data_IF_697541427683
#
_entry.id   IF_697541427683
#
_cell.length_a   1.000
_cell.length_b   1.000
_cell.length_c   1.000
_cell.angle_alpha   90.00
_cell.angle_beta   90.00
_cell.angle_gamma   90.00
#
_symmetry.space_group_name_H-M   'P 1'
#
loop_
_entity.id
_entity.type
_entity.pdbx_description
1 polymer ?
#
# COMPACT_ATOMS: atom_id res chain seq x y z
N UNK A 1 24.32 3.07 17.94
CA UNK A 1 22.97 1.56 18.33
C UNK A 1 22.06 1.51 17.05
N UNK A 2 21.23 0.25 17.04
CA UNK A 2 20.26 -0.25 15.89
C UNK A 2 19.08 1.07 16.19
N UNK A 3 18.64 1.46 14.90
CA UNK A 3 17.63 2.51 14.55
C UNK A 3 16.72 1.98 13.61
N UNK A 4 15.54 2.62 13.94
CA UNK A 4 14.87 2.55 12.88
C UNK A 4 14.35 3.17 11.11
N UNK A 5 14.75 2.55 10.55
CA UNK A 5 14.55 3.42 8.97
C UNK A 5 13.02 3.25 8.75
N UNK A 6 12.26 4.20 8.42
CA UNK A 6 10.83 4.37 7.72
C UNK A 6 10.96 5.19 6.42
N UNK A 7 10.08 4.25 5.80
CA UNK A 7 9.96 4.75 4.05
C UNK A 7 8.55 4.75 3.89
N UNK A 8 7.92 6.05 4.12
CA UNK A 8 6.65 6.23 3.52
C UNK A 8 6.52 6.84 2.23
N UNK A 9 5.82 6.11 1.20
CA UNK A 9 5.47 6.14 -0.32
C UNK A 9 3.68 6.67 -0.33
N UNK A 10 3.34 7.72 -0.58
CA UNK A 10 2.02 8.17 -0.82
C UNK A 10 1.71 7.80 -2.23
N UNK A 11 0.27 7.01 -2.89
CA UNK A 11 -0.12 7.44 -3.62
C UNK A 11 -0.51 8.18 -4.44
N UNK A 12 -0.66 8.29 -5.59
CA UNK A 12 -0.78 9.81 -7.09
C UNK A 12 -1.61 10.38 -6.61
N UNK A 13 -1.45 11.99 -6.92
CA UNK A 13 -2.73 12.69 -6.47
C UNK A 13 -3.02 13.03 -4.94
N UNK A 14 -2.11 12.71 -4.21
CA UNK A 14 -2.35 12.87 -2.75
C UNK A 14 -1.07 14.27 -2.88
N UNK A 15 -2.21 15.69 -3.37
CA UNK A 15 -1.38 16.68 -3.03
C UNK A 15 -1.07 17.47 -1.56
N UNK A 16 -0.24 18.19 -0.85
CA UNK A 16 0.07 18.50 0.59
C UNK A 16 -0.84 19.78 0.63
N UNK A 17 -2.38 19.35 0.36
CA UNK A 17 -3.15 20.52 0.68
C UNK A 17 -4.20 19.97 1.42
N UNK A 18 -5.42 20.66 1.40
CA UNK A 18 -6.32 20.31 2.14
C UNK A 18 -6.91 18.69 2.53
N UNK A 19 -6.35 17.51 1.57
CA UNK A 19 -7.00 16.29 1.79
C UNK A 19 -5.95 16.02 1.79
N UNK A 20 -5.55 15.33 2.71
CA UNK A 20 -4.31 14.41 3.08
C UNK A 20 -4.65 12.67 3.41
N UNK A 21 -3.47 12.11 2.68
CA UNK A 21 -3.53 10.74 2.93
C UNK A 21 -3.15 10.50 4.22
N UNK A 22 -3.53 8.56 4.58
CA UNK A 22 -2.99 8.32 5.87
C UNK A 22 -1.50 7.93 5.76
N UNK A 23 -0.97 8.01 4.56
CA UNK A 23 0.25 7.85 4.83
C UNK A 23 0.93 9.07 5.34
N UNK A 24 0.36 10.58 5.04
CA UNK A 24 1.10 11.58 5.31
C UNK A 24 0.93 11.76 6.70
N UNK A 25 -0.34 11.47 7.20
CA UNK A 25 -0.72 11.64 8.68
C UNK A 25 -0.19 10.56 9.71
N UNK A 26 0.37 9.05 9.20
CA UNK A 26 1.78 8.50 10.01
C UNK A 26 2.72 9.67 9.66
N UNK A 27 3.33 9.84 8.42
CA UNK A 27 4.38 10.49 8.45
C UNK A 27 4.56 11.68 9.76
N UNK A 28 3.10 12.13 9.42
CA UNK A 28 3.28 13.14 10.65
C UNK A 28 3.43 13.30 12.00
N UNK A 29 2.82 11.98 12.73
CA UNK A 29 3.10 11.41 13.68
C UNK A 29 4.00 10.48 14.15
N UNK A 30 5.12 10.39 13.08
CA UNK A 30 6.54 9.82 13.47
C UNK A 30 7.26 10.29 14.26
N UNK A 31 8.31 9.99 15.06
CA UNK A 31 9.21 11.02 15.89
C UNK A 31 10.16 10.79 15.13
N UNK A 32 11.31 11.62 14.85
CA UNK A 32 11.90 12.07 13.89
C UNK A 32 13.58 12.82 14.75
N UNK A 33 14.40 11.52 14.97
CA UNK A 33 16.03 11.76 15.53
C UNK A 33 16.65 10.86 15.04
N UNK A 34 17.28 10.70 15.68
CA UNK A 34 18.76 9.81 15.47
C UNK A 34 17.89 7.95 15.49
N UNK A 35 17.68 7.89 15.96
CA UNK A 35 17.09 6.47 16.37
C UNK A 35 16.06 6.37 15.58
N UNK A 36 14.87 7.13 14.77
CA UNK A 36 14.19 6.79 13.80
C UNK A 36 14.30 8.01 12.71
N UNK A 37 14.97 7.45 11.24
CA UNK A 37 15.17 8.28 10.20
C UNK A 37 14.04 7.82 9.55
N UNK A 38 13.21 8.63 8.95
CA UNK A 38 12.15 8.97 8.36
C UNK A 38 12.25 9.57 7.31
N UNK A 39 11.62 8.95 5.63
CA UNK A 39 11.53 9.26 4.73
C UNK A 39 10.08 9.21 3.98
N UNK A 40 9.78 10.33 3.28
CA UNK A 40 8.72 10.42 2.92
C UNK A 40 8.92 10.80 1.33
N UNK A 41 8.13 9.99 0.26
CA UNK A 41 7.67 10.58 -0.85
C UNK A 41 6.69 10.46 -1.29
N UNK A 42 6.06 11.84 -1.69
CA UNK A 42 4.99 11.87 -2.38
C UNK A 42 3.55 11.74 -3.71
N UNK A 43 4.82 10.49 -4.06
CA UNK A 43 4.27 9.79 -5.09
C UNK A 43 4.61 10.55 -6.42
N UNK A 44 4.23 9.88 -7.46
CA UNK A 44 4.39 10.77 -9.27
C UNK A 44 2.88 11.72 -9.13
N UNK A 45 3.35 12.61 -9.76
CA UNK A 45 2.69 14.28 -10.27
C UNK A 45 2.40 15.14 -9.09
N UNK A 46 3.06 15.08 -7.94
CA UNK A 46 2.55 16.20 -7.09
C UNK A 46 4.07 17.02 -7.08
N UNK A 47 4.73 17.30 -8.27
CA UNK A 47 5.80 18.35 -8.18
C UNK A 47 4.90 19.38 -9.02
N UNK A 48 4.87 20.87 -8.17
CA UNK A 48 5.07 22.35 -9.08
C UNK A 48 3.48 22.97 -8.70
N UNK A 49 3.77 23.72 -7.98
CA UNK A 49 2.11 25.03 -8.08
C UNK A 49 2.15 25.49 -9.65
N UNK A 50 0.56 25.21 -9.96
CA UNK A 50 -0.54 26.18 -10.45
C UNK A 50 -1.75 25.91 -10.76
N UNK A 51 -2.55 26.43 -11.00
CA UNK A 51 -3.84 26.82 -11.50
C UNK A 51 -5.19 25.84 -10.94
N UNK A 52 -6.32 25.91 -10.63
CA UNK A 52 -7.13 24.93 -10.15
C UNK A 52 -8.42 24.30 -11.34
N UNK A 53 -8.25 25.15 -12.68
CA UNK A 53 -8.34 24.51 -13.82
C UNK A 53 -7.96 23.27 -14.46
N UNK A 54 -6.31 23.76 -14.23
CA UNK A 54 -5.46 22.48 -14.87
C UNK A 54 -5.86 21.03 -14.21
N UNK A 55 -5.72 21.09 -12.48
CA UNK A 55 -5.85 19.85 -11.87
C UNK A 55 -7.23 18.59 -11.98
N UNK A 56 -8.36 19.15 -12.18
CA UNK A 56 -9.19 18.46 -12.45
C UNK A 56 -8.90 17.50 -13.62
N UNK A 57 -8.68 18.09 -14.63
CA UNK A 57 -8.18 17.56 -15.74
C UNK A 57 -6.85 16.92 -15.88
N UNK A 58 -6.04 17.25 -15.02
CA UNK A 58 -4.59 16.40 -14.80
C UNK A 58 -4.95 15.14 -13.89
N UNK A 59 -6.12 15.21 -12.87
CA UNK A 59 -6.08 14.04 -12.03
C UNK A 59 -7.03 13.18 -12.94
N UNK A 60 -7.93 13.43 -13.93
CA UNK A 60 -8.10 12.55 -14.60
C UNK A 60 -7.58 12.21 -15.72
N UNK A 61 -6.86 13.03 -16.44
CA UNK A 61 -5.50 12.30 -17.42
C UNK A 61 -4.21 11.26 -16.88
N UNK A 62 -4.25 11.80 -15.17
CA UNK A 62 -3.42 11.05 -14.65
C UNK A 62 -3.86 9.37 -14.31
N UNK A 63 -5.00 9.43 -14.16
CA UNK A 63 -5.63 8.56 -13.44
C UNK A 63 -6.17 7.57 -14.97
N UNK A 64 -6.58 8.27 -15.79
CA UNK A 64 -7.06 7.56 -17.24
C UNK A 64 -5.68 7.13 -18.28
N UNK A 65 -4.90 8.10 -17.47
CA UNK A 65 -3.72 8.06 -18.56
C UNK A 65 -2.45 7.49 -17.23
N UNK A 66 -2.87 6.11 -17.01
CA UNK A 66 -2.02 5.27 -16.30
C UNK A 66 -0.54 5.91 -16.57
N UNK A 67 -0.10 5.99 -15.37
CA UNK A 67 1.43 6.08 -15.44
C UNK A 67 2.58 5.09 -15.56
N UNK A 68 3.28 6.01 -16.64
CA UNK A 68 4.03 4.69 -17.55
C UNK A 68 5.02 4.67 -16.37
N UNK A 69 5.70 3.06 -16.89
CA UNK A 69 6.21 2.27 -15.46
C UNK A 69 7.44 3.10 -14.80
N UNK A 70 7.76 4.11 -15.94
CA UNK A 70 8.94 4.72 -15.30
C UNK A 70 8.79 5.71 -13.70
N UNK A 71 7.82 6.04 -13.54
CA UNK A 71 7.34 6.79 -12.62
C UNK A 71 7.24 5.90 -11.02
N UNK A 72 6.87 4.60 -11.63
CA UNK A 72 6.90 3.89 -10.44
C UNK A 72 8.64 3.41 -9.82
N UNK A 73 9.49 3.41 -10.86
CA UNK A 73 10.97 2.98 -11.20
C UNK A 73 11.49 4.12 -10.15
N UNK A 74 11.49 5.61 -10.75
CA UNK A 74 11.98 5.91 -10.26
C UNK A 74 11.89 6.44 -8.95
N UNK A 75 10.17 6.50 -8.00
CA UNK A 75 10.16 6.45 -6.74
C UNK A 75 10.41 5.19 -5.90
N UNK A 76 10.73 4.15 -6.61
CA UNK A 76 11.32 2.84 -6.11
C UNK A 76 12.98 3.38 -5.65
N UNK A 77 13.20 3.33 -6.84
CA UNK A 77 14.90 3.70 -6.96
C UNK A 77 15.61 4.84 -5.80
N UNK A 78 14.57 5.92 -5.61
CA UNK A 78 14.86 7.36 -5.11
C UNK A 78 14.82 6.37 -3.73
N UNK A 79 13.85 5.83 -2.65
CA UNK A 79 13.53 5.10 -1.66
C UNK A 79 14.82 4.13 -1.66
N UNK A 80 14.86 3.02 -2.70
CA UNK A 80 15.87 2.47 -2.42
C UNK A 80 17.54 2.97 -1.81
N UNK A 81 18.10 4.14 -2.96
CA UNK A 81 19.09 5.06 -2.92
C UNK A 81 19.08 5.70 -1.28
N UNK A 82 17.94 5.95 -0.79
CA UNK A 82 18.05 6.60 0.33
C UNK A 82 18.53 5.34 1.63
N UNK A 83 17.57 4.08 1.33
CA UNK A 83 18.03 3.17 2.63
C UNK A 83 19.44 2.74 2.10
N UNK A 84 19.97 3.04 1.18
CA UNK A 84 21.61 2.08 0.66
C UNK A 84 22.08 2.93 1.60
N UNK A 85 22.25 3.84 1.59
CA UNK A 85 23.09 5.83 2.40
C UNK A 85 22.61 5.40 4.23
N UNK A 86 21.41 4.84 4.49
CA UNK A 86 20.95 5.18 5.49
C UNK A 86 21.67 4.32 6.45
N UNK A 87 21.00 3.09 5.85
CA UNK A 87 20.86 1.62 6.81
C UNK A 87 22.42 1.26 7.23
N UNK A 88 22.26 1.19 8.79
CA UNK A 88 23.77 0.01 9.18
C UNK A 88 23.26 -1.05 9.89
N UNK A 89 24.38 -1.89 9.77
CA UNK A 89 23.81 -3.37 10.47
C UNK A 89 23.38 -2.89 11.79
N UNK A 90 21.97 -3.91 11.89
CA UNK A 90 20.97 -4.25 12.88
C UNK A 90 19.75 -3.01 12.83
N UNK A 91 20.01 -1.91 11.58
CA UNK A 91 18.85 -1.50 11.77
C UNK A 91 17.44 -2.26 11.58
N UNK A 92 16.56 -1.77 12.00
CA UNK A 92 14.91 -2.19 11.40
C UNK A 92 14.54 -1.22 10.44
N UNK A 93 13.61 -1.93 9.34
CA UNK A 93 13.41 -1.12 8.10
C UNK A 93 11.82 -1.43 7.94
N UNK A 94 11.16 -0.15 8.07
CA UNK A 94 9.78 -0.17 8.19
C UNK A 94 9.07 0.53 6.74
N UNK A 95 8.37 0.11 5.99
CA UNK A 95 7.73 0.60 5.31
C UNK A 95 6.25 0.41 4.60
N UNK A 96 5.48 2.02 4.40
CA UNK A 96 4.42 2.24 4.36
C UNK A 96 3.96 2.64 2.97
N UNK A 97 2.63 2.41 2.55
CA UNK A 97 2.01 3.25 0.89
C UNK A 97 0.59 2.77 1.38
N UNK A 98 0.19 3.67 0.72
CA UNK A 98 -1.16 3.65 0.10
C UNK A 98 -0.94 3.72 -0.97
N UNK A 99 -2.40 2.87 -1.93
CA UNK A 99 -2.48 2.46 -3.20
C UNK A 99 -1.70 2.13 -4.27
N UNK A 100 -0.92 2.76 -5.27
CA UNK A 100 0.30 2.86 -6.01
C UNK A 100 1.77 2.93 -4.80
N UNK A 101 1.41 4.07 -4.50
CA UNK A 101 2.92 3.82 -3.01
C UNK A 101 2.94 2.67 -1.96
N UNK A 102 1.75 2.07 -1.91
CA UNK A 102 1.52 0.92 -1.04
C UNK A 102 2.51 -0.30 -2.02
N UNK A 103 2.47 -0.54 -3.60
CA UNK A 103 2.29 -1.13 -3.92
C UNK A 103 4.56 -0.93 -4.89
N UNK A 104 4.55 0.48 -4.70
CA UNK A 104 6.26 0.87 -4.43
C UNK A 104 7.01 0.30 -3.54
N UNK A 105 6.23 0.57 -2.39
CA UNK A 105 6.99 -0.25 -0.72
C UNK A 105 6.86 -1.73 -1.25
N UNK A 106 6.02 -2.53 -1.55
CA UNK A 106 6.42 -3.72 -2.13
C UNK A 106 7.36 -4.25 -2.96
N UNK A 107 7.46 -2.99 -3.74
CA UNK A 107 8.02 -3.51 -5.04
C UNK A 107 9.77 -3.17 -4.71
N UNK A 108 9.73 -1.98 -3.72
CA UNK A 108 10.81 -1.80 -2.90
C UNK A 108 11.40 -3.08 -1.85
N UNK A 109 10.41 -3.63 -1.33
CA UNK A 109 10.31 -4.94 -0.47
C UNK A 109 11.32 -6.11 -1.29
N UNK A 110 10.68 -6.14 -2.18
CA UNK A 110 11.11 -7.73 -3.51
C UNK A 110 12.59 -7.12 -4.27
N UNK A 111 12.70 -5.91 -4.28
CA UNK A 111 13.96 -5.64 -4.76
C UNK A 111 14.75 -5.96 -4.10
N UNK A 112 14.99 -5.43 -2.19
CA UNK A 112 15.83 -5.66 -1.59
C UNK A 112 16.00 -7.32 -1.24
N UNK A 113 15.05 -8.10 -1.09
CA UNK A 113 15.02 -9.34 -1.52
C UNK A 113 16.09 -10.24 -2.33
N UNK A 114 15.76 -9.78 -3.61
CA UNK A 114 16.26 -10.53 -4.53
C UNK A 114 17.74 -9.74 -5.05
N UNK A 115 17.96 -8.61 -4.95
CA UNK A 115 19.05 -7.92 -5.27
C UNK A 115 19.83 -7.86 -3.62
N UNK A 116 19.39 -7.74 -2.56
CA UNK A 116 20.07 -7.09 -1.08
C UNK A 116 20.42 -5.47 -1.69
N UNK A 117 21.02 -4.99 -0.26
CA UNK A 117 20.93 -3.63 -0.48
C UNK A 117 22.84 -3.64 -0.45
N UNK A 118 22.49 -2.12 -1.72
CA UNK A 118 24.05 -1.97 -2.21
C UNK A 118 24.76 -1.38 -1.09
N UNK A 119 26.28 -1.68 -1.22
CA UNK A 119 27.13 -0.46 -0.92
C UNK A 119 26.85 0.56 -0.65
N UNK A 120 26.87 1.78 -0.54
CA UNK A 120 26.67 3.26 -0.68
C UNK A 120 27.72 3.44 -1.79
N UNK A 121 29.09 3.12 -1.75
CA UNK A 121 29.69 2.96 -3.00
C UNK A 121 29.44 2.48 -4.41
N UNK A 122 28.25 1.58 -4.40
CA UNK A 122 28.13 1.06 -5.39
C UNK A 122 26.56 1.74 -6.46
N UNK A 123 25.94 2.49 -5.31
CA UNK A 123 24.37 2.76 -5.12
C UNK A 123 24.30 3.56 -6.78
N UNK A 124 25.49 3.62 -7.86
CA UNK A 124 25.59 4.13 -8.84
C UNK A 124 24.90 3.19 -9.66
N UNK A 125 25.12 1.80 -9.19
CA UNK A 125 24.34 0.83 -9.83
C UNK A 125 22.72 0.12 -9.62
N UNK A 126 22.27 0.98 -8.72
CA UNK A 126 21.43 0.58 -8.25
C UNK A 126 20.12 0.75 -9.69
N UNK A 127 20.49 1.29 -10.57
CA UNK A 127 19.05 2.02 -11.69
C UNK A 127 19.64 0.22 -12.93
N UNK A 128 20.68 0.13 -12.42
CA UNK A 128 20.99 -1.54 -13.42
C UNK A 128 20.47 -2.31 -12.61
N UNK A 129 20.72 -2.75 -11.37
CA UNK A 129 20.39 -3.92 -10.36
C UNK A 129 18.58 -3.70 -10.80
N UNK A 130 17.87 -2.77 -10.62
CA UNK A 130 16.27 -2.67 -10.60
C UNK A 130 16.13 -2.93 -11.77
N UNK A 131 16.62 -2.73 -13.07
CA UNK A 131 16.42 -2.89 -14.72
C UNK A 131 16.27 -4.56 -14.55
N UNK A 132 17.43 -5.38 -14.09
CA UNK A 132 17.79 -6.83 -14.29
C UNK A 132 17.26 -7.62 -13.45
N UNK A 133 16.17 -7.00 -12.47
CA UNK A 133 15.47 -7.53 -11.46
C UNK A 133 14.34 -7.29 -12.02
N UNK A 134 13.63 -6.17 -12.38
CA UNK A 134 12.41 -6.09 -13.44
C UNK A 134 12.36 -7.26 -15.15
N UNK A 135 13.60 -7.02 -15.61
CA UNK A 135 13.80 -8.15 -16.71
C UNK A 135 13.72 -9.26 -16.41
N UNK A 136 13.87 -9.59 -15.07
CA UNK A 136 14.12 -11.06 -14.70
C UNK A 136 12.57 -11.57 -14.14
N UNK A 137 11.43 -10.56 -13.85
CA UNK A 137 10.29 -10.59 -13.01
C UNK A 137 9.29 -10.89 -14.70
N UNK A 138 9.74 -10.23 -15.72
CA UNK A 138 8.84 -9.98 -17.19
C UNK A 138 9.15 -11.70 -17.76
N UNK A 139 10.62 -12.66 -17.46
CA UNK A 139 10.25 -14.01 -18.36
C UNK A 139 9.99 -14.78 -17.66
N UNK A 140 9.58 -14.79 -15.85
CA UNK A 140 9.36 -15.45 -15.29
C UNK A 140 7.58 -15.95 -15.52
N UNK A 141 6.89 -15.10 -16.36
CA UNK A 141 5.60 -15.57 -17.34
C UNK A 141 5.84 -16.01 -18.69
N UNK A 142 7.11 -16.90 -19.31
CA UNK A 142 7.01 -17.52 -20.42
C UNK A 142 7.69 -18.54 -19.62
N UNK A 143 6.89 -20.08 -19.82
CA UNK A 143 7.30 -21.43 -19.75
C UNK A 143 8.37 -22.26 -20.64
N UNK A 144 9.77 -21.54 -20.57
CA UNK A 144 10.87 -22.11 -21.42
C UNK A 144 11.55 -22.50 -20.20
N UNK A 145 12.02 -24.07 -20.19
CA UNK A 145 12.50 -24.44 -18.99
C UNK A 145 14.30 -24.59 -19.05
N UNK A 146 14.33 -23.92 -19.97
CA UNK A 146 16.06 -24.10 -20.61
C UNK A 146 17.22 -23.34 -20.42
N UNK A 147 16.53 -21.83 -19.61
CA UNK A 147 17.79 -21.02 -19.31
C UNK A 147 18.30 -21.27 -17.85
N UNK A 148 19.57 -20.69 -17.10
CA UNK A 148 19.71 -20.91 -15.67
C UNK A 148 18.10 -19.67 -15.44
N UNK A 149 17.84 -20.70 -13.81
CA UNK A 149 16.97 -19.53 -13.27
C UNK A 149 17.06 -18.10 -13.33
N UNK A 150 16.50 -17.52 -13.65
CA UNK A 150 16.29 -16.11 -13.69
C UNK A 150 17.02 -15.43 -12.57
N UNK A 151 16.65 -15.54 -11.56
CA UNK A 151 16.73 -15.35 -10.16
C UNK A 151 18.27 -15.43 -10.01
N UNK A 152 19.00 -16.45 -10.47
CA UNK A 152 20.07 -16.54 -10.54
C UNK A 152 21.41 -15.39 -10.94
N UNK A 153 20.28 -14.72 -12.18
CA UNK A 153 21.27 -13.74 -12.76
C UNK A 153 21.36 -12.79 -12.09
N UNK A 154 20.33 -12.15 -11.20
CA UNK A 154 19.88 -11.32 -9.91
C UNK A 154 20.19 -11.14 -9.04
N UNK A 155 20.50 -12.47 -8.55
CA UNK A 155 21.81 -13.00 -7.73
C UNK A 155 23.23 -13.25 -7.78
N UNK A 156 23.59 -12.84 -9.31
CA UNK A 156 25.09 -13.66 -9.22
C UNK A 156 25.45 -12.35 -9.62
N UNK A 157 24.48 -10.91 -10.38
CA UNK A 157 24.53 -9.55 -10.05
C UNK A 157 24.66 -8.79 -8.49
N UNK A 158 23.86 -9.73 -7.69
CA UNK A 158 23.56 -8.92 -6.62
C UNK A 158 24.98 -9.28 -5.71
N UNK A 159 25.67 -10.51 -6.17
CA UNK A 159 27.24 -11.44 -5.65
C UNK A 159 28.27 -10.40 -6.50
N UNK A 160 27.99 -9.78 -7.06
CA UNK A 160 29.34 -8.69 -7.64
C UNK A 160 29.11 -7.83 -7.49
N UNK A 161 28.03 -6.80 -7.51
CA UNK A 161 27.75 -5.85 -6.77
C UNK A 161 27.90 -5.55 -5.04
N UNK A 162 28.20 -6.47 -4.87
CA UNK A 162 28.35 -6.53 -3.07
C UNK A 162 26.89 -6.47 -2.22
N UNK A 163 25.98 -6.73 -2.90
CA UNK A 163 24.60 -6.69 -2.46
C UNK A 163 24.56 -7.48 -0.93
N UNK A 164 24.03 -7.44 -0.25
CA UNK A 164 23.94 -7.67 1.33
C UNK A 164 22.33 -7.83 1.82
N UNK A 165 21.74 -9.09 2.18
CA UNK A 165 20.83 -9.14 2.76
C UNK A 165 20.34 -8.51 3.92
N UNK A 166 19.03 -7.63 4.08
CA UNK A 166 18.36 -7.15 4.92
C UNK A 166 17.18 -7.78 5.23
N UNK A 167 16.65 -7.59 6.69
CA UNK A 167 15.39 -7.91 7.11
C UNK A 167 14.07 -6.62 6.90
N UNK A 168 13.37 -6.76 6.73
CA UNK A 168 12.44 -5.98 6.60
C UNK A 168 11.18 -6.47 7.90
N UNK A 169 11.23 -5.55 9.03
CA UNK A 169 10.65 -5.98 10.07
C UNK A 169 9.15 -5.60 9.68
N UNK A 170 8.62 -4.51 9.26
CA UNK A 170 7.21 -4.41 8.98
C UNK A 170 6.83 -3.62 7.44
N UNK A 171 6.12 -4.18 6.69
CA UNK A 171 5.00 -3.26 5.79
C UNK A 171 3.62 -3.29 6.39
N UNK A 172 3.57 -1.95 5.95
CA UNK A 172 1.90 -1.54 6.11
C UNK A 172 1.28 -0.54 5.17
N UNK A 173 0.32 -1.12 4.63
CA UNK A 173 -0.54 -0.92 3.47
C UNK A 173 -1.81 -0.66 3.49
N UNK A 174 -2.13 0.83 2.98
CA UNK A 174 -3.52 1.27 2.31
C UNK A 174 -3.76 0.54 1.42
N UNK A 175 -4.88 -0.41 0.97
CA UNK A 175 -5.40 -0.47 -0.13
C UNK A 175 -5.06 -0.91 -1.44
N UNK A 176 -3.31 -1.79 -1.57
CA UNK A 176 -2.95 -1.67 -2.27
C UNK A 176 -3.77 -2.03 -3.92
N UNK A 177 -3.31 -1.23 -4.80
CA UNK A 177 -3.75 -1.67 -6.12
C UNK A 177 -2.74 -1.50 -6.85
N UNK A 178 -2.80 -2.69 -7.73
CA UNK A 178 -1.06 -3.13 -9.25
C UNK A 178 -1.66 -2.51 -10.35
N UNK A 179 -1.84 -1.48 -10.48
CA UNK A 179 -2.05 -0.86 -11.75
C UNK A 179 -0.49 -0.23 -12.44
N UNK A 180 0.87 -1.19 -12.84
CA UNK A 180 1.67 -0.87 -13.83
C UNK A 180 1.10 -1.28 -15.21
N UNK A 181 0.55 -0.39 -15.72
CA UNK A 181 0.11 -0.51 -17.01
C UNK A 181 1.47 -0.19 -17.74
N UNK A 182 2.07 -1.24 -18.30
CA UNK A 182 3.84 -0.62 -19.14
C UNK A 182 3.36 -0.58 -20.68
N UNK A 183 3.57 0.18 -21.47
CA UNK A 183 3.47 0.01 -22.42
C UNK A 183 4.34 -0.45 -23.27
N UNK A 184 4.09 -2.29 -24.35
CA UNK A 184 5.14 -2.31 -25.11
C UNK A 184 4.88 -1.87 -26.28
N UNK A 185 6.09 -1.69 -26.94
CA UNK A 185 6.40 -1.42 -28.55
C UNK A 185 5.67 -2.04 -29.59
N UNK A 186 5.15 -3.64 -28.97
CA UNK A 186 5.09 -5.00 -29.68
C UNK A 186 3.85 -5.44 -29.77
N UNK A 187 2.84 -4.87 -28.39
CA UNK A 187 1.55 -5.11 -28.40
C UNK A 187 0.58 -3.99 -28.35
N UNK A 188 -0.73 -4.17 -29.36
CA UNK A 188 -1.52 -2.99 -28.84
C UNK A 188 -2.27 -3.24 -27.80
N UNK A 189 -2.47 -3.83 -26.88
CA UNK A 189 -2.78 -3.44 -25.64
C UNK A 189 -1.56 -3.63 -24.88
N UNK A 190 -1.48 -2.61 -23.45
CA UNK A 190 -0.60 -2.64 -22.83
C UNK A 190 -0.23 -4.23 -21.45
N UNK A 191 0.07 -4.63 -20.92
CA UNK A 191 0.43 -5.67 -20.22
C UNK A 191 0.92 -5.19 -18.85
N UNK A 192 0.14 -5.83 -17.80
CA UNK A 192 0.14 -6.18 -16.45
C UNK A 192 1.40 -6.97 -15.52
N UNK A 193 2.70 -6.08 -15.80
CA UNK A 193 3.69 -7.08 -15.42
C UNK A 193 3.46 -6.62 -13.31
N UNK A 194 3.06 -8.15 -13.06
CA UNK A 194 3.25 -8.55 -11.64
C UNK A 194 5.04 -9.04 -11.62
N UNK A 195 5.34 -8.03 -10.56
CA UNK A 195 6.45 -8.52 -10.37
C UNK A 195 6.77 -9.37 -9.02
N UNK A 196 7.83 -9.98 -8.85
CA UNK A 196 8.07 -11.43 -8.29
C UNK A 196 8.29 -11.03 -7.22
N UNK A 197 7.82 -11.44 -5.79
CA UNK A 197 8.24 -11.37 -4.73
C UNK A 197 7.05 -10.07 -4.25
N UNK A 198 5.73 -9.71 -5.07
CA UNK A 198 5.39 -8.50 -4.36
C UNK A 198 4.17 -8.69 -3.82
N UNK A 199 3.52 -9.84 -3.86
CA UNK A 199 2.25 -10.77 -3.51
C UNK A 199 2.85 -11.61 -1.98
N UNK A 200 4.24 -12.47 -2.20
CA UNK A 200 5.18 -13.38 -1.21
C UNK A 200 6.73 -12.93 -0.88
N UNK A 201 6.86 -12.74 0.86
CA UNK A 201 8.23 -12.06 0.47
C UNK A 201 8.79 -12.59 1.53
N UNK A 202 9.71 -13.43 2.02
CA UNK A 202 10.26 -13.93 2.94
C UNK A 202 11.18 -13.20 4.02
N UNK A 203 11.32 -11.88 3.64
CA UNK A 203 12.13 -10.66 4.05
C UNK A 203 11.58 -10.30 5.20
N UNK A 204 10.29 -10.21 4.87
CA UNK A 204 9.13 -9.55 5.69
C UNK A 204 8.73 -10.15 6.65
N UNK A 205 9.35 -9.59 7.83
CA UNK A 205 8.85 -10.80 9.08
C UNK A 205 7.40 -10.04 9.56
N UNK A 206 6.47 -8.66 9.27
CA UNK A 206 5.30 -8.58 9.97
C UNK A 206 4.88 -7.41 8.32
N UNK A 207 3.36 -7.98 8.01
CA UNK A 207 2.67 -7.85 7.00
C UNK A 207 1.27 -7.34 7.46
N UNK A 208 1.03 -5.89 6.86
CA UNK A 208 -0.34 -4.89 7.41
C UNK A 208 -1.47 -4.57 6.53
N UNK A 209 -2.20 -5.11 6.28
CA UNK A 209 -3.15 -4.57 4.76
C UNK A 209 -4.28 -4.20 5.52
N UNK A 210 -4.54 -2.66 5.20
CA UNK A 210 -6.41 -2.19 5.22
C UNK A 210 -6.83 -1.94 3.85
N UNK A 211 -7.98 -2.85 3.60
CA UNK A 211 -8.65 -3.22 2.40
C UNK A 211 -9.64 -2.68 2.58
N UNK A 212 -10.03 -1.71 1.54
CA UNK A 212 -11.61 -1.45 0.95
C UNK A 212 -12.65 -2.43 1.13
N UNK A 213 -13.88 -2.40 1.61
CA UNK A 213 -14.79 -3.54 0.65
C UNK A 213 -15.86 -2.52 0.02
N UNK A 214 -15.70 -1.52 -0.38
CA UNK A 214 -16.96 -0.95 -1.07
C UNK A 214 -15.91 0.08 -2.83
N UNK A 215 -14.98 -0.66 -3.16
CA UNK A 215 -14.28 -0.10 -4.00
C UNK A 215 -14.59 -1.09 -5.25
N UNK A 216 -15.09 -0.52 -6.23
CA UNK A 216 -15.96 -1.36 -7.42
C UNK A 216 -15.36 -0.76 -8.31
N UNK A 217 -13.91 0.16 -8.56
CA UNK A 217 -13.52 0.38 -10.21
C UNK A 217 -12.82 -0.51 -10.55
N UNK A 218 -13.31 -0.80 -11.83
CA UNK A 218 -12.31 -2.22 -12.21
C UNK A 218 -10.61 -2.10 -12.50
N UNK A 219 -10.12 -1.06 -12.24
CA UNK A 219 -9.10 -0.58 -12.33
C UNK A 219 -8.42 -0.94 -10.79
N UNK A 220 -9.12 -0.17 -9.72
CA UNK A 220 -8.53 -0.80 -8.66
C UNK A 220 -8.91 -2.02 -8.13
N UNK A 221 -8.47 -3.08 -8.68
CA UNK A 221 -8.46 -4.20 -8.41
C UNK A 221 -6.99 -4.66 -7.27
N UNK A 222 -7.78 -5.44 -6.25
CA UNK A 222 -6.67 -5.49 -4.76
C UNK A 222 -5.62 -6.10 -4.89
N UNK A 223 -4.72 -5.41 -4.47
CA UNK A 223 -3.10 -6.90 -4.89
C UNK A 223 -3.21 -7.30 -3.73
N UNK A 224 -3.61 -8.24 -3.16
CA UNK A 224 -3.73 -9.00 -2.45
C UNK A 224 -2.34 -9.59 -1.54
N UNK A 225 -2.04 -9.55 -0.73
CA UNK A 225 -0.78 -10.38 0.30
C UNK A 225 -1.45 -11.45 0.27
N UNK A 226 -0.44 -13.01 -0.41
CA UNK A 226 -0.57 -14.24 -0.41
C UNK A 226 -0.72 -14.64 1.33
N UNK A 227 -1.73 -15.56 1.74
CA UNK A 227 -1.23 -15.92 3.53
C UNK A 227 -2.04 -17.50 3.20
N UNK A 228 -0.69 -18.40 4.43
CA UNK A 228 -0.04 -17.76 5.24
C UNK A 228 1.48 -18.02 4.58
N UNK A 229 2.42 -17.34 5.03
CA UNK A 229 3.67 -17.01 4.80
C UNK A 229 5.21 -17.17 5.37
N UNK A 230 6.06 -18.25 5.21
CA UNK A 230 7.37 -17.58 6.52
C UNK A 230 8.03 -17.31 5.81
N UNK A 231 8.40 -16.11 7.07
CA UNK A 231 9.46 -15.56 7.12
C UNK A 231 10.77 -16.24 7.57
N UNK A 232 12.11 -15.32 7.12
CA UNK A 232 13.31 -15.84 7.42
C UNK A 232 14.41 -14.67 7.92
N UNK A 233 14.71 -15.00 8.92
CA UNK A 233 15.79 -13.63 9.44
C UNK A 233 17.53 -14.17 8.70
N UNK A 234 17.76 -15.18 8.22
CA UNK A 234 18.75 -15.37 7.75
C UNK A 234 18.28 -16.49 6.26
N UNK A 235 18.30 -15.68 5.04
CA UNK A 235 17.65 -16.51 3.98
C UNK A 235 18.80 -17.98 3.79
N UNK A 236 19.96 -18.25 4.06
CA UNK A 236 20.83 -18.75 3.94
C UNK A 236 20.57 -20.16 5.05
N UNK A 237 20.20 -19.66 5.87
CA UNK A 237 19.82 -20.78 6.97
C UNK A 237 18.23 -20.89 7.15
N UNK A 238 17.68 -22.60 6.79
CA UNK A 238 16.10 -23.20 6.52
C UNK A 238 15.88 -23.11 7.79
N UNK A 239 16.64 -23.29 9.13
CA UNK A 239 15.96 -23.12 10.07
C UNK A 239 15.79 -21.77 11.14
N UNK A 240 16.43 -20.89 10.00
CA UNK A 240 15.78 -19.35 10.95
C UNK A 240 13.96 -19.05 10.35
N UNK A 241 13.58 -19.87 9.33
CA UNK A 241 12.10 -20.17 9.00
C UNK A 241 10.73 -20.00 10.07
N UNK A 242 10.26 -18.94 9.90
CA UNK A 242 9.15 -18.69 11.23
C UNK A 242 7.95 -18.69 10.62
N UNK A 243 6.96 -18.44 10.91
CA UNK A 243 5.56 -18.10 10.32
C UNK A 243 5.90 -16.52 10.31
N UNK A 244 5.44 -15.83 9.13
CA UNK A 244 5.16 -14.29 8.82
C UNK A 244 3.61 -14.19 9.84
N UNK A 245 4.42 -12.87 10.17
CA UNK A 245 3.13 -12.40 10.66
C UNK A 245 2.12 -11.49 10.19
N UNK A 246 1.15 -11.89 10.07
CA UNK A 246 0.05 -11.14 8.73
C UNK A 246 -0.98 -10.83 8.97
N UNK A 247 -1.26 -9.91 8.80
CA UNK A 247 -2.89 -9.44 8.86
C UNK A 247 -3.64 -8.21 7.89
N UNK A 248 -4.67 -8.77 7.49
CA UNK A 248 -5.41 -7.85 5.99
C UNK A 248 -7.12 -7.89 6.71
N UNK A 249 -6.76 -6.70 6.79
CA UNK A 249 -8.07 -6.20 7.47
C UNK A 249 -9.16 -5.74 6.62
N UNK A 250 -10.41 -6.06 6.55
CA UNK A 250 -11.87 -5.11 5.62
C UNK A 250 -12.26 -4.26 6.23
N UNK A 251 -12.24 -2.84 5.98
CA UNK A 251 -12.47 -1.65 6.34
C UNK A 251 -14.04 -1.00 5.21
N UNK A 252 -15.17 -0.45 5.75
CA UNK A 252 -15.60 -0.08 5.13
C UNK A 252 -15.41 1.29 4.31
N UNK A 253 -15.96 1.51 2.89
CA UNK A 253 -15.58 2.88 2.46
C UNK A 253 -15.02 2.63 1.04
N UNK A 254 -14.97 3.33 0.10
CA UNK A 254 -14.16 3.08 -1.05
C UNK A 254 -12.51 3.13 -0.57
N UNK A 255 -11.76 3.36 -1.69
CA UNK A 255 -10.73 3.15 -1.74
C UNK A 255 -9.80 4.48 -0.82
N UNK A 256 -10.49 5.59 -1.25
CA UNK A 256 -9.76 6.71 -0.12
C UNK A 256 -10.75 7.01 1.01
N UNK A 257 -11.93 6.09 1.43
CA UNK A 257 -12.39 6.05 2.37
C UNK A 257 -11.41 4.56 3.76
N UNK A 258 -10.25 4.31 3.10
CA UNK A 258 -9.28 3.62 3.63
C UNK A 258 -8.03 4.23 4.02
N UNK A 259 -7.45 5.13 2.64
CA UNK A 259 -6.39 5.41 2.28
C UNK A 259 -6.02 6.81 2.70
N UNK A 260 -7.49 7.43 3.09
CA UNK A 260 -7.56 9.12 3.34
C UNK A 260 -7.21 9.91 2.07
N UNK A 261 -7.65 10.74 1.80
CA UNK A 261 -7.80 11.94 1.11
C UNK A 261 -8.87 13.01 0.38
N UNK A 262 -9.91 12.14 1.41
CA UNK A 262 -11.23 12.94 1.12
C UNK A 262 -10.97 14.41 1.78
N UNK A 263 -11.71 15.18 1.40
CA UNK A 263 -11.50 16.31 2.80
C UNK A 263 -12.18 16.18 4.32
N UNK A 264 -11.32 16.59 4.85
CA UNK A 264 -11.39 16.61 6.59
C UNK A 264 -12.77 16.37 6.92
N UNK A 265 -13.46 17.16 6.40
CA UNK A 265 -14.94 17.11 7.79
C UNK A 265 -15.64 15.96 6.84
N UNK A 266 -15.48 15.13 5.67
CA UNK A 266 -15.56 14.03 5.19
C UNK A 266 -14.65 12.40 5.45
N UNK A 267 -14.03 12.76 6.46
CA UNK A 267 -13.00 11.94 6.56
C UNK A 267 -12.97 10.89 7.59
N UNK A 268 -14.08 10.80 8.49
CA UNK A 268 -14.30 9.63 9.55
C UNK A 268 -14.14 8.24 9.52
N UNK A 269 -14.78 7.52 8.24
CA UNK A 269 -14.48 6.44 7.62
C UNK A 269 -12.47 6.18 7.14
N UNK A 270 -12.03 7.37 7.34
CA UNK A 270 -10.36 6.94 7.02
C UNK A 270 -9.89 7.21 8.14
N UNK A 271 -10.51 7.49 9.29
CA UNK A 271 -9.36 7.22 10.82
C UNK A 271 -9.38 6.13 10.55
N UNK A 272 -10.46 4.98 11.05
CA UNK A 272 -10.11 3.70 11.61
C UNK A 272 -8.94 3.20 10.83
N UNK A 273 -8.69 2.65 9.30
CA UNK A 273 -7.81 2.41 9.56
C UNK A 273 -6.44 2.99 9.36
N UNK A 274 -6.33 4.22 9.55
CA UNK A 274 -5.08 5.10 9.93
C UNK A 274 -4.77 4.71 11.45
N UNK A 275 -5.46 4.85 12.69
CA UNK A 275 -5.13 4.31 14.05
C UNK A 275 -5.51 3.15 14.31
N UNK A 276 -6.18 1.91 13.39
CA UNK A 276 -5.11 0.22 13.64
C UNK A 276 -3.89 0.54 12.91
N UNK A 277 -3.60 1.15 11.91
CA UNK A 277 -1.93 0.60 11.58
C UNK A 277 -1.21 1.08 12.24
N UNK A 278 -1.59 2.41 12.99
CA UNK A 278 -0.37 3.18 13.78
C UNK A 278 -0.18 2.04 15.11
N UNK A 279 -1.59 1.65 15.50
CA UNK A 279 -1.63 0.75 17.13
C UNK A 279 -0.74 -0.82 16.46
N UNK A 280 -0.65 -1.22 15.32
CA UNK A 280 0.08 -2.23 14.85
C UNK A 280 1.21 -2.00 14.76
N UNK A 281 1.85 -0.87 14.18
CA UNK A 281 2.94 -0.49 13.90
C UNK A 281 3.66 -0.42 15.32
N UNK A 282 2.99 0.19 16.28
CA UNK A 282 3.56 0.83 17.71
C UNK A 282 3.59 -0.31 18.39
N UNK A 283 2.77 -1.17 18.00
CA UNK A 283 3.07 -2.54 19.32
C UNK A 283 4.11 -3.24 18.58
N UNK A 284 4.78 -3.27 17.33
CA UNK A 284 5.82 -3.57 16.49
C UNK A 284 7.37 -2.94 17.06
N UNK A 285 6.96 -1.95 18.05
CA UNK A 285 8.28 -0.59 18.42
C UNK A 285 8.59 0.40 17.29
N UNK A 286 7.30 0.52 16.54
CA UNK A 286 7.60 2.10 15.90
C UNK A 286 7.82 3.16 16.83
N UNK A 287 8.41 4.26 16.89
CA UNK A 287 8.11 5.44 17.51
C UNK A 287 7.28 6.36 17.09
N UNK A 288 6.25 6.78 18.16
CA UNK A 288 4.57 7.57 17.41
C UNK A 288 5.17 8.88 18.70
N UNK A 289 4.44 10.20 18.05
CA UNK A 289 3.84 11.51 18.91
C UNK A 289 2.74 11.09 18.73
N UNK A 290 2.26 10.76 20.17
CA UNK A 290 0.55 9.72 20.73
C UNK A 290 0.17 11.48 20.49
N UNK A 291 0.64 12.59 21.16
CA UNK A 291 -0.71 13.36 20.74
C UNK A 291 -0.25 13.89 19.31
N UNK A 292 0.42 13.47 18.69
CA UNK A 292 0.03 14.11 17.36
C UNK A 292 -1.20 13.09 16.48
N UNK A 293 -0.97 11.96 17.35
CA UNK A 293 -2.04 10.73 16.47
C UNK A 293 -3.19 10.95 17.25
N UNK A 294 -3.69 11.53 18.79
CA UNK A 294 -4.93 12.24 19.34
C UNK A 294 -5.35 13.19 18.33
N UNK A 295 -4.31 13.92 17.79
CA UNK A 295 -4.80 15.25 17.34
C UNK A 295 -5.28 14.86 15.66
N UNK A 296 -4.72 14.03 14.95
CA UNK A 296 -5.25 13.63 13.74
C UNK A 296 -5.89 12.45 13.43
N UNK A 297 -6.38 11.57 14.46
CA UNK A 297 -6.36 10.19 14.29
C UNK A 297 -7.69 10.68 15.30
N UNK A 298 -7.86 10.79 16.00
CA UNK A 298 -8.76 11.01 17.10
C UNK A 298 -9.46 11.83 17.24
N UNK A 299 -9.06 13.32 16.30
CA UNK A 299 -9.87 14.94 16.49
C UNK A 299 -9.37 15.60 17.54
N UNK A 300 -9.36 14.92 18.51
CA UNK A 300 -8.23 16.09 19.58
C UNK A 300 -8.29 17.45 18.80
N UNK A 301 -8.62 18.81 19.86
CA UNK A 301 -8.89 20.00 19.19
C UNK A 301 -7.48 19.91 19.96
N UNK A 302 -5.82 20.75 18.92
CA UNK A 302 -5.08 21.47 19.35
C UNK A 302 -4.69 22.68 19.12
N UNK A 303 -4.93 23.81 20.38
CA UNK A 303 -4.32 24.99 19.78
C UNK A 303 -3.74 25.72 18.35
N UNK A 304 -4.45 26.57 18.14
CA UNK A 304 -3.98 26.97 16.65
C UNK A 304 -3.40 26.29 15.79
N UNK A 305 -4.30 25.27 15.26
CA UNK A 305 -3.93 24.33 14.87
C UNK A 305 -5.30 23.72 13.77
N UNK A 306 -5.41 22.73 12.45
CA UNK A 306 -6.53 22.26 11.50
C UNK A 306 -7.37 22.07 12.54
N UNK A 307 -8.42 21.45 12.30
CA UNK A 307 -9.25 20.74 13.39
C UNK A 307 -9.31 19.50 12.03
N UNK A 308 -9.78 18.18 12.73
CA UNK A 308 -9.39 17.07 12.18
C UNK A 308 -10.91 16.34 13.09
N UNK A 309 -11.47 15.67 12.30
CA UNK A 309 -12.47 14.92 12.60
C UNK A 309 -12.33 13.79 13.49
N UNK A 310 -12.65 13.18 14.04
CA UNK A 310 -12.85 11.81 14.98
C UNK A 310 -13.47 10.78 13.83
N UNK A 311 -12.90 9.45 14.13
CA UNK A 311 -13.52 8.19 13.80
C UNK A 311 -15.00 8.24 13.81
N UNK A 312 -15.60 8.11 12.74
CA UNK A 312 -17.30 7.59 13.17
C UNK A 312 -17.63 6.74 11.75
N UNK A 313 -18.30 5.74 12.36
CA UNK A 313 -18.80 4.72 11.55
C UNK A 313 -20.32 4.93 10.77
N UNK A 314 -20.69 5.73 11.29
CA UNK A 314 -22.26 6.47 10.06
C UNK A 314 -21.63 7.46 9.30
N UNK A 315 -20.31 7.71 9.14
CA UNK A 315 -19.64 9.00 8.42
C UNK A 315 -20.48 8.74 6.75
N UNK A 316 -20.64 9.65 5.47
CA UNK A 316 -21.05 9.49 4.39
C UNK A 316 -20.24 8.57 3.94
N UNK A 317 -20.65 7.22 3.44
CA UNK A 317 -20.31 6.92 2.56
C UNK A 317 -19.46 7.34 1.01
N UNK A 318 -18.29 7.59 0.17
CA UNK A 318 -18.07 7.97 -0.94
C UNK A 318 -18.38 7.06 -1.70
N UNK A 319 -18.99 7.58 -3.32
CA UNK A 319 -18.69 7.10 -4.12
C UNK A 319 -17.19 7.25 -4.94
N UNK A 320 -16.85 6.08 -5.21
CA UNK A 320 -15.40 6.71 -6.46
C UNK A 320 -15.84 6.04 -7.63
N UNK A 321 -16.80 5.34 -7.57
CA UNK A 321 -17.13 5.42 -9.50
C UNK A 321 -18.24 5.73 -10.24
N UNK A 322 -17.73 7.16 -10.55
CA UNK A 322 -18.95 7.88 -11.09
C UNK A 322 -18.05 8.53 -12.61
N UNK A 323 -19.03 8.80 -13.16
CA UNK A 323 -18.08 9.83 -14.53
C UNK A 323 -17.40 9.38 -15.50
N UNK A 324 -16.52 9.62 -16.02
CA UNK A 324 -15.65 8.48 -17.44
C UNK A 324 -15.31 7.33 -16.38
N UNK A 325 -15.14 6.82 -15.06
CA UNK A 325 -15.03 5.52 -14.86
C UNK A 325 -15.98 4.60 -15.27
N UNK A 326 -17.11 5.08 -15.55
CA UNK A 326 -17.97 4.19 -16.12
C UNK A 326 -17.87 3.69 -17.61
N UNK A 327 -17.27 4.32 -17.94
CA UNK A 327 -16.22 4.08 -19.55
C UNK A 327 -15.47 2.89 -19.75
N UNK A 328 -14.57 2.63 -18.74
CA UNK A 328 -13.96 1.77 -18.21
C UNK A 328 -14.89 0.69 -17.93
N UNK A 329 -15.41 0.60 -17.19
CA UNK A 329 -16.74 -0.37 -16.44
C UNK A 329 -17.46 -1.64 -17.87
N UNK A 330 -17.23 -0.35 -19.09
CA UNK A 330 -18.26 -1.26 -19.89
C UNK A 330 -16.82 -2.04 -21.55
N UNK A 331 -15.72 -2.22 -20.87
CA UNK A 331 -14.97 -2.48 -21.91
C UNK A 331 -14.33 -4.30 -21.39
N UNK A 332 -14.82 -5.13 -22.46
CA UNK A 332 -14.62 -6.35 -22.15
C UNK A 332 -13.39 -6.65 -21.29
N UNK A 333 -13.17 -7.99 -20.01
CA UNK A 333 -11.94 -8.34 -19.91
C UNK A 333 -12.03 -9.67 -20.04
N UNK A 334 -10.47 -10.02 -20.17
CA UNK A 334 -10.87 -11.68 -20.09
C UNK A 334 -11.24 -12.48 -18.88
N UNK A 335 -11.93 -13.73 -19.28
CA UNK A 335 -12.95 -14.33 -18.07
C UNK A 335 -11.52 -15.19 -17.05
N UNK A 336 -10.48 -15.22 -17.20
CA UNK A 336 -9.31 -15.38 -16.47
C UNK A 336 -9.38 -14.38 -15.50
N UNK A 337 -9.34 -12.74 -15.55
CA UNK A 337 -9.55 -11.95 -14.47
C UNK A 337 -10.53 -11.38 -14.17
N UNK A 338 -11.46 -12.81 -14.33
CA UNK A 338 -12.96 -12.88 -13.24
C UNK A 338 -12.50 -12.88 -12.13
N UNK A 339 -13.60 -11.86 -11.12
CA UNK A 339 -13.15 -12.59 -9.43
C UNK A 339 -14.71 -12.08 -8.74
N UNK A 340 -15.69 -12.08 -10.23
CA UNK A 340 -16.71 -12.10 -9.40
C UNK A 340 -17.82 -13.25 -9.66
N UNK A 341 -17.89 -14.75 -9.31
CA UNK A 341 -18.86 -15.39 -9.73
C UNK A 341 -20.07 -15.01 -10.81
N UNK A 342 -20.80 -14.21 -10.17
CA UNK A 342 -22.10 -13.88 -11.19
C UNK A 342 -22.08 -13.38 -12.73
N UNK A 343 -21.04 -12.93 -12.97
CA UNK A 343 -20.58 -12.46 -14.21
C UNK A 343 -20.46 -13.12 -15.00
N UNK A 344 -21.80 -12.96 -16.06
CA UNK A 344 -21.74 -14.02 -16.97
C UNK A 344 -20.35 -13.67 -18.43
N UNK A 345 -19.87 -14.88 -18.55
CA UNK A 345 -19.04 -14.93 -19.37
C UNK A 345 -19.44 -15.00 -20.79
N UNK A 346 -19.37 -14.62 -22.17
CA UNK A 346 -19.40 -14.81 -23.44
C UNK A 346 -18.25 -14.54 -24.40
N UNK A 347 -18.21 -16.00 -24.96
CA UNK A 347 -16.55 -15.85 -26.15
C UNK A 347 -15.25 -16.12 -24.99
N UNK A 348 -14.58 -15.88 -23.93
CA UNK A 348 -14.04 -15.99 -23.03
C UNK A 348 -13.86 -14.38 -22.63
N UNK A 349 -14.92 -13.54 -22.56
CA UNK A 349 -14.37 -12.24 -21.89
C UNK A 349 -16.40 -11.79 -21.08
N UNK A 350 -16.06 -10.74 -20.43
CA UNK A 350 -17.17 -10.71 -19.79
C UNK A 350 -17.28 -9.07 -19.00
N UNK A 351 -18.25 -8.49 -18.80
CA UNK A 351 -18.45 -6.99 -18.38
C UNK A 351 -17.97 -6.65 -16.88
N UNK A 352 -16.76 -6.11 -16.72
CA UNK A 352 -17.12 -5.88 -15.01
C UNK A 352 -18.26 -5.41 -14.89
N UNK A 353 -18.63 -4.35 -15.01
CA UNK A 353 -20.05 -3.15 -14.79
C UNK A 353 -20.12 -3.15 -12.91
N UNK A 354 -19.07 -2.74 -12.45
CA UNK A 354 -18.92 -2.68 -10.80
C UNK A 354 -18.97 -3.61 -10.22
N UNK A 355 -18.22 -4.47 -10.34
CA UNK A 355 -18.03 -5.77 -10.04
C UNK A 355 -17.51 -6.03 -8.50
N UNK A 356 -18.44 -6.47 -7.21
CA UNK A 356 -17.57 -6.36 -6.23
C UNK A 356 -15.96 -6.42 -5.68
N UNK A 357 -15.61 -6.30 -4.74
CA UNK A 357 -14.34 -6.70 -4.06
C UNK A 357 -15.13 -8.60 -3.51
N UNK A 358 -14.41 -9.85 -4.02
CA UNK A 358 -14.81 -10.85 -3.11
C UNK A 358 -13.88 -10.93 -1.84
N UNK A 359 -14.59 -11.08 -0.85
CA UNK A 359 -14.36 -11.31 0.49
C UNK A 359 -14.01 -12.68 0.95
N UNK A 360 -12.62 -12.93 0.66
CA UNK A 360 -12.58 -14.64 1.72
C UNK A 360 -13.53 -15.13 2.88
N UNK A 361 -13.87 -16.09 3.16
CA UNK A 361 -14.60 -16.79 3.73
C UNK A 361 -13.31 -16.73 5.25
N UNK A 362 -13.74 -16.44 6.27
CA UNK A 362 -12.52 -16.46 7.71
C UNK A 362 -12.08 -14.98 7.33
N UNK A 363 -12.37 -14.21 6.63
CA UNK A 363 -11.51 -12.79 6.64
C UNK A 363 -11.82 -11.97 7.96
N UNK A 364 -10.91 -11.09 8.10
CA UNK A 364 -11.03 -10.10 9.49
C UNK A 364 -11.75 -8.80 8.60
N UNK A 365 -12.67 -8.50 9.81
CA UNK A 365 -13.15 -7.38 9.30
C UNK A 365 -13.24 -6.36 10.56
N UNK A 366 -12.89 -5.46 10.15
CA UNK A 366 -12.75 -3.96 11.52
C UNK A 366 -14.04 -4.03 11.81
N UNK A 367 -14.06 -3.95 13.53
CA UNK A 367 -15.36 -3.26 14.27
C UNK A 367 -16.06 -2.37 14.01
N UNK A 368 -15.66 -1.62 13.31
CA UNK A 368 -16.31 -0.11 12.89
C UNK A 368 -17.19 -0.43 11.28
N UNK A 369 -16.98 -2.08 10.77
CA UNK A 369 -17.88 -2.43 10.04
C UNK A 369 -19.44 -3.00 10.48
N UNK A 370 -19.01 -3.69 11.28
CA UNK A 370 -20.28 -4.29 12.27
C UNK A 370 -20.98 -3.34 12.76
N UNK A 371 -20.38 -2.09 13.34
CA UNK A 371 -20.91 -0.85 13.90
C UNK A 371 -21.70 0.12 12.83
N UNK A 372 -21.39 -0.16 11.72
CA UNK A 372 -22.04 0.87 10.27
C UNK A 372 -22.61 -0.44 9.91
N UNK A 373 -23.08 -1.48 10.11
CA UNK A 373 -24.21 -2.37 9.77
C UNK A 373 -25.40 -2.65 10.82
N UNK A 374 -24.91 -2.35 12.30
CA UNK A 374 -25.82 -1.70 12.77
C UNK A 374 -26.52 -0.60 12.95
N UNK A 375 -25.66 0.33 12.89
CA UNK A 375 -25.99 2.23 12.78
C UNK A 375 -26.69 2.95 11.32
N UNK A 376 -26.50 2.02 10.47
CA UNK A 376 -27.15 2.58 9.24
C UNK A 376 -27.46 1.39 8.21
N UNK A 377 -28.83 1.03 8.43
CA UNK A 377 -30.14 0.37 7.53
C UNK A 377 -29.59 0.05 6.26
N UNK A 378 -29.20 1.00 5.49
CA UNK A 378 -29.12 0.78 4.14
C UNK A 378 -27.59 0.53 3.56
N UNK A 379 -26.71 0.37 4.61
CA UNK A 379 -25.52 -0.28 4.01
C UNK A 379 -25.33 -1.96 4.52
N UNK A 380 -25.67 -2.38 3.42
CA UNK A 380 -25.68 -4.02 3.14
C UNK A 380 -24.65 -4.37 1.88
N UNK A 381 -23.40 -4.64 2.40
CA UNK A 381 -22.55 -4.80 1.42
C UNK A 381 -22.48 -6.72 1.02
N UNK A 382 -22.55 -6.56 -0.40
CA UNK A 382 -22.95 -7.81 -1.07
C UNK A 382 -21.72 -8.63 -1.15
N UNK A 383 -21.11 -8.44 -0.58
CA UNK A 383 -19.47 -8.62 -0.90
C UNK A 383 -19.04 -9.31 0.36
N UNK A 384 -20.48 -9.41 1.41
CA UNK A 384 -19.63 -10.24 3.00
C UNK A 384 -19.67 -11.37 3.32
N UNK A 385 -18.54 -12.25 3.50
CA UNK A 385 -18.67 -13.57 3.56
C UNK A 385 -19.36 -14.33 4.71
N UNK A 386 -19.60 -15.41 4.29
CA UNK A 386 -20.90 -16.14 5.91
C UNK A 386 -19.85 -15.97 7.42
N UNK A 387 -18.28 -16.45 7.12
CA UNK A 387 -17.72 -16.58 8.43
C UNK A 387 -16.68 -15.53 8.12
N UNK A 388 -16.74 -14.48 9.23
CA UNK A 388 -15.49 -13.57 9.52
C UNK A 388 -15.09 -13.45 11.23
N UNK A 389 -13.84 -13.05 10.89
CA UNK A 389 -13.21 -12.78 12.62
C UNK A 389 -13.34 -11.18 12.79
N UNK A 390 -13.61 -10.50 13.53
CA UNK A 390 -13.59 -9.39 13.92
C UNK A 390 -12.07 -8.67 14.87
N UNK A 391 -11.69 -7.61 14.34
CA UNK A 391 -10.41 -6.93 14.88
C UNK A 391 -11.28 -5.67 15.60
N UNK A 392 -10.51 -5.43 16.39
CA UNK A 392 -11.00 -4.52 17.39
C UNK A 392 -10.51 -3.12 17.22
N UNK A 393 -11.52 -2.09 17.41
CA UNK A 393 -10.53 -0.90 17.82
C UNK A 393 -9.52 -0.69 18.56
N UNK A 394 -8.43 -0.12 18.23
CA UNK A 394 -7.50 0.71 19.49
C UNK A 394 -8.18 1.35 20.76
N UNK A 395 -8.07 0.94 21.98
CA UNK A 395 -8.56 1.77 23.04
C UNK A 395 -8.44 3.19 22.51
N UNK A 396 -9.36 4.43 22.89
CA UNK A 396 -8.84 5.71 22.70
C UNK A 396 -8.02 6.25 23.79
N UNK A 397 -7.84 7.37 23.23
CA UNK A 397 -6.71 8.47 24.46
C UNK A 397 -8.07 8.51 25.61
N UNK A 398 -7.28 8.03 26.88
CA UNK A 398 -7.78 9.12 28.13
C UNK A 398 -8.14 10.14 28.31
N UNK A 399 -8.88 10.60 28.07
CA UNK A 399 -9.42 12.36 28.13
C UNK A 399 -8.46 12.59 29.40
N UNK A 400 -6.95 13.13 29.20
CA UNK A 400 -6.49 13.86 30.19
C UNK A 400 -7.50 14.65 31.78
N UNK A 401 -7.74 13.96 32.74
CA UNK A 401 -7.83 15.03 34.03
C UNK A 401 -7.24 15.70 34.45
N UNK A 402 -7.07 16.57 33.35
CA UNK A 402 -6.01 17.87 33.43
C UNK A 402 -6.37 19.33 32.61
N UNK A 403 -7.05 19.96 32.54
CA UNK A 403 -6.94 21.03 32.43
C UNK A 403 -8.46 21.84 33.12
N UNK A 404 -8.21 21.77 34.51
CA UNK A 404 -9.09 22.87 35.49
C UNK A 404 -9.15 23.89 34.91
N UNK A 405 -9.98 25.03 35.15
CA UNK A 405 -10.11 26.29 34.88
C UNK A 405 -8.66 27.24 34.80
#
# INVERSE_FOLDING_TARGET
>A
MPKNIVICCDGTGNEINSTISNVLKLYRALEKDEGQRVYYHPGVGTIGLQSTWGRIKQKVRGVLGLATGSGLDEDTLDAYRFLCETYEAGDRVWLFGFSRGAYTVRVLAAFVHVIGLLPPDQINLAGYAFATYKNASANNQSADAKAPSFLDEAWHFSRVAGGYAIPIEFVGVWDTVASVIVPRRDKLLPDLQTLVYTRTNPSVRKFRQAISIDERRRMFRLNRWIDPQKYRSDPFDPASAVDQDIRQVWFAGVHADVGGGYLEDQSGLSKFPLLWMIAQAEAAGLRIDNSMVNHLGWGQPRPHSHKYVAPDATAQLHVSLEGPWWILEVLPKQEKWKEWPDRKCVLGFYLPLAEPRPIPEGAILHRSVIERMGKVPAYKPINLPTSYAIEEMPPAPVADAAAGP
#
